data_IF_884271815213
#
_entry.id   IF_884271815213
#
_cell.length_a   1.000
_cell.length_b   1.000
_cell.length_c   1.000
_cell.angle_alpha   90.00
_cell.angle_beta   90.00
_cell.angle_gamma   90.00
#
_symmetry.space_group_name_H-M   'P 1'
#
loop_
_entity.id
_entity.type
_entity.pdbx_description
1 polymer ?
#
# COMPACT_ATOMS: atom_id res chain seq x y z
N UNK A 1 57.64 43.19 25.51
CA UNK A 1 58.53 41.76 25.30
C UNK A 1 57.46 41.07 24.81
N UNK A 2 57.17 40.42 23.54
CA UNK A 2 56.26 39.60 22.67
C UNK A 2 55.47 39.34 23.62
N UNK A 3 53.62 39.24 22.64
CA UNK A 3 52.85 38.56 22.91
C UNK A 3 52.83 38.07 21.33
N UNK A 4 53.30 37.30 21.08
CA UNK A 4 52.98 36.01 19.86
C UNK A 4 52.05 35.09 19.83
N UNK A 5 50.78 35.97 19.27
CA UNK A 5 49.43 34.70 18.72
C UNK A 5 50.11 33.27 18.24
N UNK A 6 49.55 32.36 19.29
CA UNK A 6 49.87 30.93 18.73
C UNK A 6 48.38 30.74 17.87
N UNK A 7 48.39 31.40 16.24
CA UNK A 7 47.53 30.34 15.31
C UNK A 7 47.93 29.56 14.72
N UNK A 8 48.04 28.94 15.04
CA UNK A 8 48.35 27.26 14.01
C UNK A 8 47.37 27.31 13.13
N UNK A 9 47.96 27.90 11.86
CA UNK A 9 47.22 27.94 10.87
C UNK A 9 46.88 26.23 10.01
N UNK A 10 46.89 25.54 10.32
CA UNK A 10 46.37 23.89 9.57
C UNK A 10 46.67 23.65 8.41
N UNK A 11 47.86 23.85 7.94
CA UNK A 11 47.80 24.33 6.24
C UNK A 11 47.16 22.94 6.02
N UNK A 12 46.31 22.90 5.48
CA UNK A 12 45.06 21.68 4.55
C UNK A 12 45.66 21.99 3.17
N UNK A 13 46.54 20.99 2.09
CA UNK A 13 46.81 20.84 1.15
C UNK A 13 45.44 20.78 0.16
N UNK A 14 45.22 21.92 -0.53
CA UNK A 14 44.02 22.01 -1.14
C UNK A 14 43.81 20.72 -2.56
N UNK A 15 44.74 20.20 -2.94
CA UNK A 15 44.83 18.82 -3.63
C UNK A 15 44.28 17.54 -3.24
N UNK A 16 44.67 17.39 -1.42
CA UNK A 16 43.66 16.88 -0.38
C UNK A 16 41.98 17.09 -0.57
N UNK A 17 41.79 18.12 -0.33
CA UNK A 17 40.92 19.15 0.01
C UNK A 17 39.99 18.71 -1.27
N UNK A 18 40.34 19.22 -2.41
CA UNK A 18 39.83 18.69 -3.39
C UNK A 18 39.33 17.34 -4.19
N UNK A 19 40.14 16.67 -3.58
CA UNK A 19 40.33 15.12 -3.43
C UNK A 19 39.20 14.10 -2.63
N UNK A 20 39.16 15.08 -1.82
CA UNK A 20 38.15 14.34 -0.60
C UNK A 20 36.61 14.83 -0.48
N UNK A 21 36.51 15.77 -1.42
CA UNK A 21 35.72 16.51 -1.51
C UNK A 21 34.82 15.74 -3.08
N UNK A 22 35.62 15.48 -3.84
CA UNK A 22 35.35 14.77 -5.24
C UNK A 22 34.75 13.55 -4.77
N UNK A 23 35.35 12.59 -3.89
CA UNK A 23 35.13 11.51 -2.91
C UNK A 23 33.68 11.59 -2.29
N UNK A 24 33.78 12.70 -1.97
CA UNK A 24 32.25 12.37 -0.42
C UNK A 24 30.85 12.59 -2.04
N UNK A 25 30.91 13.65 -2.96
CA UNK A 25 30.29 13.90 -3.98
C UNK A 25 29.93 12.64 -4.55
N UNK A 26 30.69 11.79 -5.29
CA UNK A 26 30.81 10.64 -5.73
C UNK A 26 29.95 9.85 -4.74
N UNK A 27 30.02 9.85 -3.24
CA UNK A 27 29.59 8.67 -2.29
C UNK A 27 27.79 9.05 -2.21
N UNK A 28 27.49 10.24 -2.28
CA UNK A 28 26.26 10.83 -1.84
C UNK A 28 25.66 10.83 -3.21
N UNK A 29 26.16 10.86 -4.36
CA UNK A 29 25.23 10.39 -5.77
C UNK A 29 25.26 9.13 -5.97
N UNK A 30 26.18 8.38 -5.35
CA UNK A 30 25.63 6.55 -5.50
C UNK A 30 24.74 6.48 -4.42
N UNK A 31 24.64 6.60 -3.21
CA UNK A 31 23.57 6.83 -2.03
C UNK A 31 22.55 6.91 -3.00
N UNK A 32 22.52 8.20 -2.84
CA UNK A 32 20.74 8.82 -3.74
C UNK A 32 20.57 8.05 -4.71
N UNK A 33 21.22 7.22 -5.40
CA UNK A 33 20.56 6.41 -6.84
C UNK A 33 20.54 5.18 -6.34
N UNK A 34 21.15 4.75 -5.41
CA UNK A 34 20.81 3.49 -4.89
C UNK A 34 19.06 3.48 -3.88
N UNK A 35 19.44 4.38 -2.97
CA UNK A 35 17.79 4.35 -2.42
C UNK A 35 16.87 4.78 -3.22
N UNK A 36 16.87 5.69 -4.84
CA UNK A 36 15.88 5.55 -5.50
C UNK A 36 15.48 4.29 -6.11
N UNK A 37 16.52 3.21 -6.80
CA UNK A 37 16.50 2.14 -6.89
C UNK A 37 15.83 1.14 -6.17
N UNK A 38 16.02 1.06 -4.67
CA UNK A 38 15.18 0.34 -3.79
C UNK A 38 13.83 0.40 -3.59
N UNK A 39 13.66 1.84 -3.61
CA UNK A 39 12.40 2.69 -3.29
C UNK A 39 11.44 2.19 -4.27
N UNK A 40 12.25 2.36 -5.89
CA UNK A 40 11.15 1.70 -7.06
C UNK A 40 11.18 0.64 -6.85
N UNK A 41 12.46 -0.37 -6.99
CA UNK A 41 11.86 -1.75 -6.65
C UNK A 41 11.23 -2.48 -5.46
N UNK A 42 10.96 -2.02 -4.66
CA UNK A 42 10.26 -1.78 -3.69
C UNK A 42 8.86 -2.02 -3.59
N UNK A 43 8.87 -0.68 -4.49
CA UNK A 43 7.22 -0.33 -5.10
C UNK A 43 6.69 -0.78 -6.17
N UNK A 44 7.43 -1.27 -6.87
CA UNK A 44 6.76 -2.51 -8.07
C UNK A 44 7.05 -3.70 -7.68
N UNK A 45 7.37 -4.51 -6.27
CA UNK A 45 7.24 -5.59 -5.62
C UNK A 45 5.90 -5.52 -5.09
N UNK A 46 5.81 -4.58 -4.24
CA UNK A 46 4.55 -4.03 -3.69
C UNK A 46 3.15 -3.22 -4.28
N UNK A 47 3.44 -3.26 -5.88
CA UNK A 47 2.01 -2.98 -6.07
C UNK A 47 0.91 -3.46 -5.76
N UNK A 48 0.32 -2.89 -5.17
CA UNK A 48 -0.63 -3.57 -3.75
C UNK A 48 -1.71 -3.61 -4.19
N UNK A 49 -2.24 -3.30 -5.66
CA UNK A 49 -3.15 -3.65 -6.63
C UNK A 49 -3.11 -5.18 -7.13
N UNK A 50 -1.88 -5.81 -7.32
CA UNK A 50 -1.98 -7.26 -7.91
C UNK A 50 -1.62 -8.21 -6.30
N UNK A 51 -1.12 -7.47 -5.22
CA UNK A 51 -1.11 -8.16 -3.93
C UNK A 51 -3.19 -8.25 -3.82
N UNK A 52 -3.31 -7.62 -3.51
CA UNK A 52 -4.74 -7.25 -3.17
C UNK A 52 -6.03 -8.33 -4.34
N UNK A 53 -5.11 -8.26 -5.94
CA UNK A 53 -6.05 -8.92 -6.35
C UNK A 53 -5.51 -10.90 -5.95
N UNK A 54 -4.40 -10.58 -6.01
CA UNK A 54 -4.20 -12.31 -5.50
C UNK A 54 -4.25 -13.02 -4.33
N UNK A 55 -4.62 -11.88 -3.25
CA UNK A 55 -5.10 -12.38 -1.94
C UNK A 55 -6.49 -12.45 -2.33
N UNK A 56 -7.54 -11.84 -2.95
CA UNK A 56 -8.59 -11.41 -3.07
C UNK A 56 -9.15 -12.94 -3.98
N UNK A 57 -8.34 -13.53 -4.76
CA UNK A 57 -8.54 -14.45 -5.70
C UNK A 57 -8.21 -15.89 -4.74
N UNK A 58 -7.33 -15.88 -3.54
CA UNK A 58 -7.05 -17.01 -3.00
C UNK A 58 -8.06 -17.16 -1.85
N UNK A 59 -8.73 -16.09 -1.28
CA UNK A 59 -9.95 -15.89 -0.07
C UNK A 59 -11.29 -16.45 -0.96
N UNK A 60 -11.05 -16.19 -2.15
CA UNK A 60 -11.96 -16.69 -2.95
C UNK A 60 -12.19 -17.92 -3.49
N UNK A 61 -11.19 -18.44 -3.96
CA UNK A 61 -10.79 -19.79 -4.28
C UNK A 61 -10.44 -20.40 -3.68
N UNK A 62 -11.00 -20.08 -2.07
CA UNK A 62 -10.31 -21.37 -0.95
C UNK A 62 -12.01 -22.17 -1.09
N UNK A 63 -11.29 -23.15 -0.85
CA UNK A 63 -12.62 -24.30 -0.63
C UNK A 63 -13.57 -24.34 0.54
N UNK A 64 -13.44 -23.99 1.24
CA UNK A 64 -13.92 -23.31 2.96
C UNK A 64 -14.89 -21.97 2.41
N UNK A 65 -14.44 -21.11 1.54
CA UNK A 65 -15.66 -20.14 0.93
C UNK A 65 -17.01 -19.98 0.06
N UNK A 66 -16.60 -21.82 -0.67
CA UNK A 66 -17.55 -22.36 -1.63
C UNK A 66 -19.11 -22.21 -0.89
N UNK A 67 -19.51 -22.62 0.34
CA UNK A 67 -20.63 -22.61 1.06
C UNK A 67 -21.05 -20.74 1.01
N UNK A 68 -20.17 -20.51 1.29
CA UNK A 68 -20.69 -18.42 1.51
C UNK A 68 -20.55 -17.57 0.45
N UNK A 69 -20.45 -18.54 -0.53
CA UNK A 69 -20.47 -17.43 -2.23
C UNK A 69 -22.09 -18.15 -2.77
N UNK A 70 -22.58 -16.65 -2.32
CA UNK A 70 -24.20 -16.48 -3.08
C UNK A 70 -24.69 -16.32 -4.57
N UNK A 71 -24.71 -16.76 -5.38
CA UNK A 71 -24.80 -15.94 -6.77
C UNK A 71 -26.21 -14.75 -6.93
N UNK A 72 -25.86 -14.20 -7.38
CA UNK A 72 -26.25 -12.64 -7.42
C UNK A 72 -27.73 -12.38 -7.79
N UNK A 73 -27.89 -14.01 -8.86
CA UNK A 73 -29.07 -13.73 -9.50
C UNK A 73 -30.37 -14.43 -8.43
N UNK A 74 -29.77 -14.76 -7.27
CA UNK A 74 -30.44 -15.99 -6.29
C UNK A 74 -31.05 -14.65 -5.12
N UNK A 75 -30.28 -13.52 -5.32
CA UNK A 75 -30.81 -12.27 -4.51
C UNK A 75 -31.11 -11.15 -4.99
N UNK A 76 -32.74 -10.99 -4.50
CA UNK A 76 -33.57 -9.60 -4.67
C UNK A 76 -33.34 -8.73 -3.72
N UNK A 77 -33.34 -7.50 -3.85
CA UNK A 77 -33.48 -6.10 -3.16
C UNK A 77 -34.25 -5.32 -3.07
N UNK A 78 -34.98 -5.22 -2.08
CA UNK A 78 -36.09 -4.49 -1.83
C UNK A 78 -36.35 -2.86 -1.18
N UNK A 79 -36.79 -3.17 -0.01
CA UNK A 79 -36.10 -1.46 0.56
C UNK A 79 -35.10 -0.96 0.85
N UNK A 80 -34.58 0.14 1.18
CA UNK A 80 -33.03 0.63 1.79
C UNK A 80 -33.55 0.86 3.02
N UNK A 81 -32.90 0.14 4.06
CA UNK A 81 -33.43 -0.22 5.37
C UNK A 81 -32.10 0.79 6.44
N UNK A 82 -31.22 1.44 5.88
CA UNK A 82 -30.11 2.25 6.16
C UNK A 82 -29.24 2.63 5.62
N UNK A 83 -28.24 3.73 5.91
CA UNK A 83 -27.15 3.69 5.32
C UNK A 83 -26.08 3.93 6.43
N UNK A 84 -24.84 3.54 6.02
CA UNK A 84 -24.29 3.98 7.01
C UNK A 84 -22.64 4.67 6.64
N UNK A 85 -21.26 4.71 6.93
CA UNK A 85 -20.12 4.88 6.18
C UNK A 85 -19.70 4.37 5.06
N UNK A 86 -19.97 2.82 5.17
CA UNK A 86 -19.30 1.98 3.93
C UNK A 86 -20.51 1.75 2.90
N UNK A 87 -21.48 2.12 3.08
CA UNK A 87 -22.80 2.48 1.99
C UNK A 87 -24.32 1.70 2.42
N UNK A 88 -25.03 1.76 1.53
CA UNK A 88 -26.66 1.46 2.01
C UNK A 88 -26.75 0.00 2.03
N UNK A 89 -27.69 -0.28 3.29
CA UNK A 89 -27.97 -1.43 3.33
C UNK A 89 -29.73 -1.95 3.10
N UNK A 90 -30.01 -2.64 2.23
CA UNK A 90 -31.23 -3.15 1.91
C UNK A 90 -31.71 -4.07 2.58
N UNK A 91 -33.02 -4.37 2.37
CA UNK A 91 -34.00 -5.72 2.89
C UNK A 91 -33.91 -6.58 1.64
N UNK A 92 -33.87 -7.62 1.45
CA UNK A 92 -34.29 -8.26 0.05
C UNK A 92 -34.04 -9.96 0.16
N UNK A 93 -34.06 -10.63 -0.27
CA UNK A 93 -34.91 -12.11 -0.60
C UNK A 93 -33.90 -12.94 -1.26
N UNK A 94 -33.19 -13.92 -0.51
CA UNK A 94 -32.23 -14.92 -1.19
C UNK A 94 -32.89 -16.35 -1.51
N UNK A 95 -32.63 -16.85 -2.58
CA UNK A 95 -33.15 -17.99 -2.90
C UNK A 95 -31.58 -18.98 -2.89
N UNK A 96 -32.02 -20.02 -1.97
CA UNK A 96 -30.62 -21.00 -1.96
C UNK A 96 -31.59 -22.28 -2.59
N UNK A 97 -30.10 -23.14 -3.44
CA UNK A 97 -30.81 -24.20 -4.08
C UNK A 97 -31.25 -25.39 -3.06
N UNK A 98 -32.32 -25.48 -3.24
CA UNK A 98 -33.40 -26.19 -2.41
C UNK A 98 -33.93 -25.76 -1.07
N UNK A 99 -33.50 -24.77 -0.51
CA UNK A 99 -33.95 -24.34 0.27
C UNK A 99 -35.54 -22.97 0.17
N UNK A 100 -35.71 -22.68 1.18
CA UNK A 100 -37.24 -21.75 0.59
C UNK A 100 -36.62 -20.67 0.51
N UNK A 101 -37.45 -19.00 0.50
CA UNK A 101 -36.61 -18.02 -0.10
C UNK A 101 -36.79 -17.14 1.53
N UNK A 102 -35.09 -17.23 1.74
CA UNK A 102 -34.88 -16.27 2.84
C UNK A 102 -34.80 -14.91 3.13
N UNK A 103 -35.81 -14.02 4.18
CA UNK A 103 -35.29 -12.77 4.23
C UNK A 103 -33.79 -12.20 4.84
N UNK A 104 -33.20 -11.20 4.12
CA UNK A 104 -31.93 -10.71 4.13
C UNK A 104 -31.92 -9.75 4.22
N UNK A 105 -30.48 -9.03 4.78
CA UNK A 105 -29.95 -7.71 4.97
C UNK A 105 -28.83 -7.48 4.22
N UNK A 106 -28.84 -6.97 2.97
CA UNK A 106 -27.81 -7.07 2.12
C UNK A 106 -27.30 -5.35 1.75
N UNK A 107 -25.94 -5.61 2.29
CA UNK A 107 -25.28 -4.14 2.24
C UNK A 107 -23.99 -3.93 1.51
N UNK A 108 -24.68 -2.86 0.07
CA UNK A 108 -23.74 -2.28 -1.07
C UNK A 108 -22.66 -1.22 -0.38
N UNK A 109 -21.63 -2.14 -0.72
CA UNK A 109 -20.57 -1.16 -0.09
C UNK A 109 -20.44 -0.16 -1.42
N UNK A 110 -19.78 1.33 -0.89
CA UNK A 110 -20.00 2.15 -2.29
C UNK A 110 -18.43 3.16 -1.97
N UNK A 111 -17.48 2.95 -2.84
CA UNK A 111 -16.27 3.99 -2.71
C UNK A 111 -16.83 4.55 -2.93
N UNK A 112 -16.32 5.95 -2.13
CA UNK A 112 -16.70 7.37 -2.31
C UNK A 112 -15.10 7.83 -2.45
#
# INVERSE_FOLDING_TARGET
>A
MYFASFLEHVYVDPKLVGSVTAVLVVVLVAATFCTVRIVKRLRYRLDPTQLFKEVLEDIVGSEKMEPWLKKRRDLYLDELIGEGEFGHVRKGVLREDRQQAVIVAAKTLSQR
#
